data_IF_603052289525
#
_entry.id   IF_603052289525
#
_cell.length_a   1.000
_cell.length_b   1.000
_cell.length_c   1.000
_cell.angle_alpha   90.00
_cell.angle_beta   90.00
_cell.angle_gamma   90.00
#
_symmetry.space_group_name_H-M   'P 1'
#
loop_
_entity.id
_entity.type
_entity.pdbx_description
1 polymer ?
#
# COMPACT_ATOMS: atom_id res chain seq x y z
N UNK A 1 -28.82 13.85 35.22
CA UNK A 1 -27.78 12.85 34.80
C UNK A 1 -26.69 12.93 35.63
N UNK A 2 -26.61 11.63 36.97
CA UNK A 2 -25.28 11.81 38.11
C UNK A 2 -24.58 10.94 37.62
N UNK A 3 -23.38 11.37 37.44
CA UNK A 3 -21.70 10.67 37.34
C UNK A 3 -22.11 9.44 38.18
N UNK A 4 -22.53 9.13 38.90
CA UNK A 4 -23.32 7.95 39.94
C UNK A 4 -23.37 6.63 39.20
N UNK A 5 -24.05 6.56 37.96
CA UNK A 5 -24.29 5.57 36.82
C UNK A 5 -23.38 5.08 36.63
N UNK A 6 -22.29 5.38 36.14
CA UNK A 6 -21.16 4.97 35.39
C UNK A 6 -20.03 4.10 36.42
N UNK A 7 -20.33 4.00 37.48
CA UNK A 7 -19.55 3.14 38.43
C UNK A 7 -20.61 1.42 38.80
N UNK A 8 -21.06 1.24 37.62
CA UNK A 8 -21.29 0.12 37.59
C UNK A 8 -20.17 -0.98 37.67
N UNK A 9 -20.20 -2.03 38.30
CA UNK A 9 -18.62 -2.92 38.27
C UNK A 9 -19.14 -3.77 37.45
N UNK A 10 -18.61 -4.12 36.19
CA UNK A 10 -19.31 -4.92 35.28
C UNK A 10 -18.24 -5.94 35.85
N UNK A 11 -19.31 -7.07 35.84
CA UNK A 11 -19.35 -8.72 36.12
C UNK A 11 -18.52 -9.52 35.46
N UNK A 12 -17.05 -9.22 35.59
CA UNK A 12 -16.47 -9.76 34.98
C UNK A 12 -16.63 -11.73 34.64
N UNK A 13 -17.77 -11.74 33.73
CA UNK A 13 -17.45 -13.23 33.76
C UNK A 13 -16.17 -14.37 33.16
N UNK A 14 -15.97 -15.22 34.29
CA UNK A 14 -14.87 -16.11 33.40
C UNK A 14 -14.76 -16.33 32.23
N UNK A 15 -13.57 -15.53 31.35
CA UNK A 15 -13.83 -16.20 29.69
C UNK A 15 -13.17 -17.04 30.10
N UNK A 16 -13.98 -18.40 29.46
CA UNK A 16 -12.53 -19.71 29.73
C UNK A 16 -12.44 -19.70 28.33
N UNK A 17 -11.09 -19.31 28.17
CA UNK A 17 -10.07 -19.14 27.39
C UNK A 17 -10.15 -21.06 26.26
N UNK A 18 -10.78 -21.20 25.64
CA UNK A 18 -10.84 -22.82 24.94
C UNK A 18 -9.41 -22.76 24.48
N UNK A 19 -8.83 -23.09 25.36
CA UNK A 19 -7.39 -23.63 24.38
C UNK A 19 -7.56 -24.69 23.23
N UNK A 20 -7.10 -24.96 22.34
CA UNK A 20 -7.62 -25.53 21.35
C UNK A 20 -6.70 -26.29 21.54
N UNK A 21 -7.02 -27.82 21.18
CA UNK A 21 -5.93 -28.94 21.64
C UNK A 21 -4.53 -28.49 20.02
N UNK A 22 -3.07 -29.57 20.12
CA UNK A 22 -2.32 -29.19 19.17
C UNK A 22 -2.87 -30.14 18.26
N UNK A 23 -3.79 -30.97 18.46
CA UNK A 23 -4.64 -31.99 17.09
C UNK A 23 -5.47 -30.58 16.03
N UNK A 24 -6.52 -29.67 16.94
CA UNK A 24 -6.96 -28.67 16.35
C UNK A 24 -6.34 -27.47 15.65
N UNK A 25 -5.14 -27.36 16.21
CA UNK A 25 -4.14 -26.59 15.60
C UNK A 25 -3.93 -27.37 14.42
N UNK A 26 -3.25 -28.11 13.97
CA UNK A 26 -2.70 -29.09 13.08
C UNK A 26 -3.67 -29.49 11.77
N UNK A 27 -4.75 -29.72 12.51
CA UNK A 27 -6.13 -29.25 11.30
C UNK A 27 -6.43 -28.26 10.44
N UNK A 28 -6.23 -27.25 11.60
CA UNK A 28 -6.53 -25.26 10.93
C UNK A 28 -5.10 -25.40 9.78
N UNK A 29 -4.00 -26.02 9.76
CA UNK A 29 -2.72 -25.82 9.50
C UNK A 29 -2.80 -26.45 8.03
N UNK A 30 -3.22 -27.42 7.60
CA UNK A 30 -3.81 -28.86 6.48
C UNK A 30 -5.20 -28.24 5.81
N UNK A 31 -5.86 -27.46 6.06
CA UNK A 31 -6.88 -26.83 5.20
C UNK A 31 -6.61 -25.72 4.83
N UNK A 32 -5.73 -24.90 5.16
CA UNK A 32 -5.42 -24.16 4.39
C UNK A 32 -4.05 -24.20 3.27
N UNK A 33 -3.64 -25.69 2.48
CA UNK A 33 -2.84 -25.37 1.64
C UNK A 33 -3.25 -26.09 0.28
N UNK A 34 -4.90 -25.89 0.20
CA UNK A 34 -5.67 -26.41 -1.06
C UNK A 34 -6.27 -25.10 -2.29
N UNK A 35 -5.54 -23.85 -1.64
CA UNK A 35 -5.92 -22.62 -2.28
C UNK A 35 -4.60 -22.20 -3.44
N UNK A 36 -4.96 -22.98 -4.59
CA UNK A 36 -4.75 -21.80 -5.90
C UNK A 36 -3.06 -22.23 -6.08
N UNK A 37 -1.97 -22.94 -6.81
CA UNK A 37 -1.39 -22.85 -8.08
C UNK A 37 -1.70 -22.28 -9.14
N UNK A 38 -2.25 -20.68 -8.86
CA UNK A 38 -1.96 -19.86 -9.77
C UNK A 38 -1.05 -19.13 -9.96
N UNK A 39 -0.10 -19.76 -10.49
CA UNK A 39 1.28 -18.74 -10.88
C UNK A 39 0.55 -17.28 -11.28
N UNK A 40 0.38 -16.41 -10.76
CA UNK A 40 0.48 -14.76 -10.45
C UNK A 40 1.68 -14.75 -11.43
N UNK A 41 1.52 -15.01 -12.72
CA UNK A 41 2.18 -14.34 -13.68
C UNK A 41 1.77 -12.82 -13.35
N UNK A 42 3.13 -12.44 -12.87
CA UNK A 42 2.87 -10.54 -12.67
C UNK A 42 3.99 -10.23 -14.15
N UNK A 43 2.41 -9.91 -14.59
CA UNK A 43 2.61 -9.50 -16.02
C UNK A 43 3.33 -7.64 -15.77
N UNK A 44 4.81 -7.85 -15.84
CA UNK A 44 5.71 -6.55 -15.85
C UNK A 44 5.30 -6.14 -17.04
N UNK A 45 4.43 -4.95 -16.57
CA UNK A 45 3.55 -3.34 -17.97
C UNK A 45 4.60 -2.97 -17.99
N UNK A 46 5.15 -3.32 -18.86
CA UNK A 46 6.26 -2.24 -19.05
C UNK A 46 5.33 -0.66 -19.63
N UNK A 47 4.99 0.07 -18.92
CA UNK A 47 4.76 1.21 -18.74
C UNK A 47 5.60 2.45 -19.47
N UNK A 48 5.29 3.03 -20.48
CA UNK A 48 6.27 3.65 -21.20
C UNK A 48 6.33 5.08 -20.25
N UNK A 49 7.66 6.15 -20.32
CA UNK A 49 7.97 6.97 -19.40
C UNK A 49 6.92 8.14 -19.66
N UNK A 50 6.12 8.07 -21.10
CA UNK A 50 5.22 9.29 -20.97
C UNK A 50 3.93 8.88 -20.03
N UNK A 51 3.69 7.54 -20.19
CA UNK A 51 2.45 7.37 -19.08
C UNK A 51 2.84 7.09 -17.80
N UNK A 52 4.07 7.28 -17.40
CA UNK A 52 4.62 7.04 -15.92
C UNK A 52 4.54 8.50 -15.73
N UNK A 53 5.12 9.15 -16.97
CA UNK A 53 4.73 10.90 -16.51
C UNK A 53 2.95 11.57 -16.18
N UNK A 54 2.46 10.99 -17.64
CA UNK A 54 0.83 11.05 -17.36
C UNK A 54 0.76 10.77 -15.92
N UNK A 55 0.72 9.57 -15.31
CA UNK A 55 0.18 8.59 -14.21
C UNK A 55 -0.07 10.17 -13.03
N UNK A 56 1.44 10.17 -13.06
CA UNK A 56 2.04 10.87 -11.89
C UNK A 56 1.19 12.47 -12.32
N UNK A 57 1.08 12.74 -12.83
CA UNK A 57 0.66 14.26 -13.17
C UNK A 57 -1.07 14.14 -12.64
N UNK A 58 -1.71 12.95 -13.25
CA UNK A 58 -3.00 12.76 -12.30
C UNK A 58 -3.14 13.01 -10.97
N UNK A 59 -1.85 12.30 -10.67
CA UNK A 59 -1.97 11.67 -8.86
C UNK A 59 -1.63 12.98 -8.14
N UNK A 60 -0.91 14.11 -8.79
CA UNK A 60 -0.33 14.96 -8.13
C UNK A 60 -1.73 16.03 -8.02
N UNK A 61 -2.77 15.82 -8.97
CA UNK A 61 -3.82 16.58 -9.24
C UNK A 61 -5.14 16.54 -8.05
N UNK A 62 -4.86 15.16 -7.72
CA UNK A 62 -5.65 14.48 -6.70
C UNK A 62 -5.53 15.28 -5.21
N UNK A 63 -4.32 15.41 -4.91
CA UNK A 63 -4.28 15.77 -3.72
C UNK A 63 -4.55 17.40 -3.40
N UNK A 64 -4.96 16.95 -1.98
CA UNK A 64 -5.45 18.41 -1.20
C UNK A 64 -4.39 18.85 -0.40
N UNK A 65 -3.57 20.26 -1.49
CA UNK A 65 -2.55 21.05 -0.26
C UNK A 65 -2.56 21.73 0.86
N UNK A 66 -4.08 21.59 1.46
CA UNK A 66 -4.59 22.17 2.34
C UNK A 66 -4.40 20.85 3.93
N UNK A 67 -3.62 19.92 3.55
CA UNK A 67 -3.57 19.30 4.17
C UNK A 67 -1.91 18.70 4.31
N UNK A 68 -1.10 18.89 5.27
CA UNK A 68 -0.05 18.81 5.30
C UNK A 68 1.17 17.20 5.12
N UNK A 69 0.31 16.51 5.07
CA UNK A 69 0.47 14.62 4.35
C UNK A 69 0.37 15.62 3.10
N UNK A 70 -0.82 15.57 2.94
CA UNK A 70 -0.63 15.53 0.72
C UNK A 70 0.10 16.76 0.49
N UNK A 71 0.46 17.96 0.99
CA UNK A 71 1.84 18.83 0.59
C UNK A 71 2.94 17.79 0.45
N UNK A 72 2.89 16.94 1.24
CA UNK A 72 4.70 15.93 1.52
C UNK A 72 4.28 15.53 -0.14
N UNK A 73 3.32 14.55 0.31
CA UNK A 73 3.11 13.26 -0.88
C UNK A 73 3.72 14.25 -2.45
N UNK A 74 2.65 15.58 -2.32
CA UNK A 74 2.83 16.66 -3.60
C UNK A 74 4.04 16.96 -4.05
N UNK A 75 5.06 17.26 -2.88
CA UNK A 75 6.50 17.65 -2.88
C UNK A 75 7.12 16.19 -3.61
N UNK A 76 7.33 15.03 -2.63
CA UNK A 76 7.70 13.77 -3.10
C UNK A 76 7.33 13.34 -4.83
N UNK A 77 5.97 13.59 -4.82
CA UNK A 77 5.71 12.97 -6.49
C UNK A 77 6.02 14.08 -7.38
N UNK A 78 6.60 15.27 -7.07
CA UNK A 78 6.69 16.23 -8.36
C UNK A 78 8.48 15.84 -8.45
N UNK A 79 9.40 15.98 -7.49
CA UNK A 79 11.03 15.37 -7.28
C UNK A 79 10.97 13.79 -8.13
N UNK A 80 9.86 13.07 -8.24
CA UNK A 80 9.65 11.79 -8.84
C UNK A 80 9.87 11.95 -10.47
N UNK A 81 9.02 12.73 -10.75
CA UNK A 81 8.50 13.51 -11.94
C UNK A 81 9.75 14.36 -12.81
N UNK A 82 9.61 14.77 -11.98
CA UNK A 82 11.47 15.71 -12.50
C UNK A 82 12.65 14.95 -12.57
N UNK A 83 13.00 14.10 -11.99
CA UNK A 83 13.92 13.08 -11.92
C UNK A 83 13.63 12.02 -13.40
N UNK A 84 12.68 11.33 -13.32
CA UNK A 84 11.91 10.95 -14.68
C UNK A 84 12.56 11.99 -15.96
N UNK A 85 11.49 12.83 -16.05
CA UNK A 85 12.08 13.98 -16.63
C UNK A 85 13.33 13.72 -17.10
N UNK A 86 14.48 13.97 -16.42
CA UNK A 86 15.66 13.89 -16.33
C UNK A 86 16.71 12.88 -16.81
N UNK A 87 16.49 11.84 -16.75
CA UNK A 87 16.87 10.66 -16.91
C UNK A 87 16.08 10.52 -18.66
N UNK A 88 15.22 10.81 -18.93
CA UNK A 88 14.83 10.38 -20.57
C UNK A 88 15.53 12.02 -21.61
N UNK A 89 15.88 12.70 -20.95
CA UNK A 89 16.53 13.86 -21.34
C UNK A 89 17.94 13.43 -21.34
N UNK A 90 18.73 12.65 -20.36
CA UNK A 90 19.88 11.85 -20.53
C UNK A 90 20.13 11.08 -21.32
N UNK A 91 19.12 10.09 -21.63
CA UNK A 91 18.79 9.04 -22.44
C UNK A 91 19.02 9.54 -23.61
N UNK A 92 18.50 10.37 -24.46
CA UNK A 92 18.04 10.83 -25.33
C UNK A 92 19.23 11.79 -26.13
N UNK A 93 19.57 12.65 -25.14
CA UNK A 93 20.94 13.07 -25.38
C UNK A 93 22.16 12.03 -25.47
N UNK A 94 22.09 10.94 -24.98
CA UNK A 94 23.47 10.40 -24.96
C UNK A 94 23.27 9.38 -26.28
N UNK A 95 22.25 9.54 -26.98
CA UNK A 95 21.59 8.47 -27.88
C UNK A 95 22.21 9.17 -29.35
N UNK A 96 21.92 10.50 -28.98
CA UNK A 96 22.33 11.62 -30.35
C UNK A 96 23.63 11.67 -30.33
N UNK A 97 24.35 11.49 -29.12
CA UNK A 97 25.82 11.79 -29.65
C UNK A 97 26.37 10.42 -29.88
N UNK A 98 25.98 9.32 -29.76
CA UNK A 98 26.34 8.10 -29.93
C UNK A 98 25.83 7.12 -31.62
N UNK A 99 24.96 8.46 -32.67
CA UNK A 99 24.96 8.38 -33.74
C UNK A 99 25.74 9.30 -34.76
#
# INVERSE_FOLDING_TARGET
MSIASLLNPVDEEPTVHAELSDAEIIKLVQDDEEEDEGEAEEKVVTHSIAEKLAALALSISLLDLSQDRDRAAHRALRRIQAQLCSANTIQTTLDSWLK
#
